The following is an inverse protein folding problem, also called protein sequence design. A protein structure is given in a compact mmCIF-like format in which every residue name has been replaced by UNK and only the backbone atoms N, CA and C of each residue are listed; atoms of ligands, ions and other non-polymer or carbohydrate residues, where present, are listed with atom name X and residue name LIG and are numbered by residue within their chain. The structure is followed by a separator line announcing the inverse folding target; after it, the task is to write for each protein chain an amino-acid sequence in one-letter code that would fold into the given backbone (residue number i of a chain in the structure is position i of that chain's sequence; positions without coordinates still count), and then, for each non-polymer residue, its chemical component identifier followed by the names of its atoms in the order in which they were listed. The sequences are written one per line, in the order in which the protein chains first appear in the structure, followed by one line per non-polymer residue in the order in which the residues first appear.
data_IF_957402731718
#
_entry.id   IF_957402731718
#
_cell.length_a   1.000
_cell.length_b   1.000
_cell.length_c   1.000
_cell.angle_alpha   90.00
_cell.angle_beta   90.00
_cell.angle_gamma   90.00
#
_symmetry.space_group_name_H-M   'P 1'
#
loop_
_entity.id
_entity.type
_entity.pdbx_description
1 polymer ?
#
# COMPACT_ATOMS: atom_id res chain seq x y z
N UNK A 1 14.76 11.15 -42.24
CA UNK A 1 15.91 12.81 -42.40
C UNK A 1 14.90 13.62 -43.10
N UNK A 2 14.80 14.32 -42.17
CA UNK A 2 13.76 15.46 -42.62
C UNK A 2 14.92 16.85 -41.88
N UNK A 3 15.01 17.42 -43.03
CA UNK A 3 15.94 18.73 -43.37
C UNK A 3 15.52 20.32 -42.53
N UNK A 4 15.60 20.20 -41.41
CA UNK A 4 15.57 21.33 -40.24
C UNK A 4 16.10 22.90 -40.81
N UNK A 5 16.13 23.24 -41.62
CA UNK A 5 16.54 24.36 -42.13
C UNK A 5 15.33 25.56 -41.69
N UNK A 6 15.79 26.24 -41.23
CA UNK A 6 14.92 27.73 -40.86
C UNK A 6 13.68 27.88 -40.75
N UNK A 7 13.35 27.04 -39.67
CA UNK A 7 11.91 27.44 -38.70
C UNK A 7 12.48 28.48 -37.30
N UNK A 8 12.13 29.47 -37.14
CA UNK A 8 12.85 30.23 -36.06
C UNK A 8 11.78 29.35 -34.97
N UNK A 9 11.99 29.01 -34.25
CA UNK A 9 11.39 27.98 -33.13
C UNK A 9 11.12 29.60 -31.97
N UNK A 10 9.97 29.37 -31.80
CA UNK A 10 8.99 30.58 -31.27
C UNK A 10 9.01 29.85 -29.80
N UNK A 11 9.49 30.72 -29.01
CA UNK A 11 10.05 30.37 -27.61
C UNK A 11 11.21 29.23 -27.68
N UNK A 12 12.18 29.39 -27.65
CA UNK A 12 13.48 28.28 -27.32
C UNK A 12 13.55 27.72 -25.89
N UNK A 13 12.59 28.39 -24.88
CA UNK A 13 12.64 28.02 -23.58
C UNK A 13 11.61 26.61 -23.57
N UNK A 14 11.11 26.29 -24.32
CA UNK A 14 10.02 25.36 -24.44
C UNK A 14 10.24 23.75 -25.01
N UNK A 15 10.48 22.84 -24.69
CA UNK A 15 11.18 21.64 -24.97
C UNK A 15 10.00 21.38 -25.96
N UNK A 16 8.94 21.87 -25.95
CA UNK A 16 7.50 20.66 -26.68
C UNK A 16 8.14 21.32 -28.22
N UNK A 17 8.10 22.59 -28.08
CA UNK A 17 8.47 23.11 -29.78
C UNK A 17 9.56 22.83 -30.76
N UNK A 18 10.56 22.10 -29.62
CA UNK A 18 11.63 21.01 -30.29
C UNK A 18 11.21 20.11 -31.06
N UNK A 19 9.72 19.45 -30.21
CA UNK A 19 9.48 18.35 -30.55
C UNK A 19 8.06 17.79 -31.61
N UNK A 20 8.72 17.19 -32.78
CA UNK A 20 7.14 17.10 -33.66
C UNK A 20 5.70 16.89 -32.71
N UNK A 21 4.53 17.55 -33.20
CA UNK A 21 3.36 17.69 -32.07
C UNK A 21 2.85 16.78 -31.71
N UNK A 22 2.94 15.40 -32.57
CA UNK A 22 2.75 13.96 -31.51
C UNK A 22 3.75 13.21 -30.77
N UNK A 23 4.66 13.77 -30.76
CA UNK A 23 5.42 13.05 -29.87
C UNK A 23 5.97 14.53 -28.53
N UNK A 24 4.82 15.24 -28.75
CA UNK A 24 5.55 16.44 -27.70
C UNK A 24 3.91 16.12 -26.98
N UNK A 25 3.02 15.72 -27.63
CA UNK A 25 2.30 15.53 -27.09
C UNK A 25 2.16 14.12 -26.25
N UNK A 26 3.17 13.20 -26.36
CA UNK A 26 2.90 12.18 -25.75
C UNK A 26 4.04 12.53 -24.79
N UNK A 27 4.74 13.04 -24.92
CA UNK A 27 5.85 13.85 -23.67
C UNK A 27 4.83 14.40 -22.63
N UNK A 28 3.58 15.06 -23.25
CA UNK A 28 3.11 16.07 -22.02
C UNK A 28 2.10 14.78 -21.36
N UNK A 29 1.49 14.18 -22.13
CA UNK A 29 0.63 13.37 -21.62
C UNK A 29 1.56 12.11 -20.35
N UNK A 30 2.69 11.66 -20.46
CA UNK A 30 3.52 10.70 -20.01
C UNK A 30 4.20 11.94 -18.83
N UNK A 31 4.50 12.87 -18.96
CA UNK A 31 4.97 13.43 -17.78
C UNK A 31 3.82 14.25 -16.49
N UNK A 32 2.60 14.24 -17.26
CA UNK A 32 1.33 14.85 -16.36
C UNK A 32 1.15 13.36 -15.30
N UNK A 33 0.93 12.27 -16.06
CA UNK A 33 0.60 11.34 -15.09
C UNK A 33 1.62 10.97 -13.79
N UNK A 34 2.84 11.04 -14.51
CA UNK A 34 4.15 10.67 -13.68
C UNK A 34 4.00 11.93 -12.74
N UNK A 35 3.70 13.15 -12.65
CA UNK A 35 3.76 13.97 -11.50
C UNK A 35 2.32 14.20 -10.98
N UNK A 36 1.66 13.55 -11.33
CA UNK A 36 0.22 12.75 -11.00
C UNK A 36 0.17 11.47 -9.52
N UNK A 37 1.16 10.32 -10.36
CA UNK A 37 1.84 9.73 -9.26
C UNK A 37 2.57 10.38 -8.35
N UNK A 38 3.56 11.03 -8.39
CA UNK A 38 4.73 11.74 -7.63
C UNK A 38 3.58 12.28 -5.98
N UNK A 39 2.83 12.94 -7.02
CA UNK A 39 1.28 13.90 -5.94
C UNK A 39 0.87 12.92 -4.93
N UNK A 40 0.31 11.64 -5.59
CA UNK A 40 -0.79 10.53 -4.45
C UNK A 40 0.84 9.51 -3.91
N UNK A 41 2.14 9.37 -4.60
CA UNK A 41 3.02 8.42 -3.76
C UNK A 41 3.10 9.37 -2.02
N UNK A 42 3.74 10.60 -2.68
CA UNK A 42 3.53 11.71 -1.53
C UNK A 42 2.74 11.80 -0.68
N UNK A 43 1.48 12.12 -0.77
CA UNK A 43 0.08 11.72 -0.12
C UNK A 43 0.24 10.24 0.58
N UNK A 44 0.47 9.54 -0.15
CA UNK A 44 0.24 7.81 0.87
C UNK A 44 1.19 8.15 2.04
N UNK A 45 2.63 8.51 1.25
CA UNK A 45 3.70 8.71 2.49
C UNK A 45 3.07 9.55 3.78
N UNK A 46 4.02 10.87 3.42
CA UNK A 46 2.86 12.04 4.23
C UNK A 46 1.79 11.48 4.67
N UNK A 47 0.26 10.96 4.59
CA UNK A 47 -0.49 10.85 5.53
C UNK A 47 -0.37 9.54 6.89
N UNK A 48 0.88 8.88 6.80
CA UNK A 48 1.18 7.45 7.23
C UNK A 48 2.63 7.70 7.40
N UNK A 49 3.12 8.71 7.80
CA UNK A 49 4.35 8.78 8.59
C UNK A 49 4.56 8.58 9.89
N UNK A 50 3.58 8.82 10.83
CA UNK A 50 3.87 8.30 12.34
C UNK A 50 3.41 6.80 12.30
N UNK A 51 2.53 6.25 11.68
CA UNK A 51 2.18 4.71 11.67
C UNK A 51 4.13 3.97 10.94
N UNK A 52 4.06 4.37 10.31
CA UNK A 52 5.28 3.83 9.13
C UNK A 52 6.89 3.98 10.52
N UNK A 53 6.86 4.98 11.19
CA UNK A 53 7.57 5.26 11.68
C UNK A 53 7.65 4.18 13.36
N UNK A 54 6.56 3.99 14.01
CA UNK A 54 6.22 3.13 14.84
C UNK A 54 6.30 2.20 14.55
N UNK A 55 6.19 1.44 13.33
CA UNK A 55 6.03 -0.06 12.86
C UNK A 55 7.99 -0.28 12.92
N UNK A 56 8.74 0.64 11.74
CA UNK A 56 10.21 0.27 12.01
C UNK A 56 10.42 0.81 13.31
N UNK A 57 10.18 1.35 14.04
CA UNK A 57 10.89 1.37 15.83
C UNK A 57 10.46 0.49 16.75
N UNK A 58 9.47 -0.44 16.20
CA UNK A 58 9.34 -1.89 16.69
C UNK A 58 10.36 -2.84 16.41
N UNK A 59 10.65 -2.80 15.72
CA UNK A 59 11.83 -3.52 15.51
C UNK A 59 11.67 -5.16 15.19
N UNK A 60 10.33 -5.44 15.19
CA UNK A 60 10.16 -7.57 14.89
C UNK A 60 9.92 -7.44 13.82
N UNK A 61 10.78 -8.66 13.36
CA UNK A 61 10.93 -8.99 12.03
C UNK A 61 11.52 -8.14 10.98
N UNK A 62 12.82 -7.68 11.83
CA UNK A 62 14.06 -6.49 10.94
C UNK A 62 14.03 -6.64 9.77
N UNK A 63 13.88 -7.99 9.40
CA UNK A 63 14.21 -7.93 7.50
C UNK A 63 12.88 -7.61 6.77
N UNK A 64 11.73 -7.70 7.36
CA UNK A 64 10.63 -7.19 6.30
C UNK A 64 10.14 -5.61 7.13
N UNK A 65 9.89 -5.35 8.07
CA UNK A 65 10.38 -3.98 8.36
C UNK A 65 11.59 -3.11 7.53
N UNK A 66 13.04 -4.14 7.37
CA UNK A 66 13.46 -2.76 6.82
C UNK A 66 13.33 -3.07 5.33
N UNK A 67 12.77 -4.26 4.48
CA UNK A 67 11.73 -3.90 3.30
C UNK A 67 11.08 -3.30 3.03
N UNK A 68 10.28 -3.06 4.19
CA UNK A 68 8.82 -1.93 4.00
C UNK A 68 9.24 -0.56 3.74
N UNK A 69 10.04 -0.22 4.72
CA UNK A 69 10.82 1.13 4.78
C UNK A 69 11.52 1.43 3.41
N UNK A 70 12.53 -0.07 2.76
CA UNK A 70 12.97 0.47 1.39
C UNK A 70 11.75 0.55 0.17
N UNK A 71 10.88 -0.50 0.66
CA UNK A 71 10.21 0.00 -0.43
C UNK A 71 9.88 1.40 -0.98
N UNK A 72 9.29 1.91 0.29
CA UNK A 72 9.10 3.53 0.38
C UNK A 72 10.06 4.50 -0.20
N UNK A 73 11.15 4.20 0.51
CA UNK A 73 12.37 5.42 -0.03
C UNK A 73 12.26 5.37 -1.68
N UNK A 74 12.64 3.68 -1.91
CA UNK A 74 12.87 3.63 -3.52
C UNK A 74 11.80 3.92 -4.61
N UNK A 75 10.58 3.27 -3.98
CA UNK A 75 9.52 4.24 -5.05
C UNK A 75 9.12 5.59 -5.05
N UNK A 76 9.50 6.29 -3.93
CA UNK A 76 9.42 8.01 -4.02
C UNK A 76 10.51 8.38 -4.73
N UNK A 77 12.18 7.66 -4.56
CA UNK A 77 12.72 8.25 -5.51
C UNK A 77 12.78 8.03 -6.80
N UNK A 78 12.25 6.62 -7.01
CA UNK A 78 12.24 6.44 -8.23
C UNK A 78 10.95 7.51 -9.29
N UNK A 79 9.74 7.81 -8.88
CA UNK A 79 9.04 8.78 -9.28
C UNK A 79 9.39 9.87 -9.28
N UNK A 80 10.24 10.16 -8.19
CA UNK A 80 10.41 12.12 -8.16
C UNK A 80 11.61 12.01 -9.49
N UNK A 81 12.64 10.97 -9.23
CA UNK A 81 13.28 11.04 -10.50
C UNK A 81 12.68 11.01 -11.82
N UNK A 82 11.76 10.49 -12.66
CA UNK A 82 11.27 10.68 -13.49
C UNK A 82 10.27 11.62 -13.88
N UNK A 83 10.02 12.62 -12.64
CA UNK A 83 9.43 13.83 -13.22
C UNK A 83 10.52 14.55 -12.70
N UNK A 84 11.63 14.69 -12.49
CA UNK A 84 13.01 15.58 -12.44
C UNK A 84 13.52 15.16 -14.12
N UNK A 85 13.99 14.41 -14.75
CA UNK A 85 13.52 14.13 -15.92
C UNK A 85 13.22 15.02 -16.93
N UNK A 86 11.53 15.00 -16.64
CA UNK A 86 10.69 15.68 -17.52
C UNK A 86 10.75 17.06 -17.37
N UNK A 87 11.26 17.64 -16.19
CA UNK A 87 11.39 19.07 -15.62
C UNK A 87 12.11 19.82 -15.80
N UNK A 88 13.30 18.97 -15.84
CA UNK A 88 15.28 19.52 -16.21
C UNK A 88 16.10 19.30 -17.18
N UNK A 89 16.63 19.63 -17.69
CA UNK A 89 18.19 19.29 -18.27
C UNK A 89 18.52 18.10 -17.32
N UNK A 90 19.44 17.36 -18.50
CA UNK A 90 19.89 15.84 -17.74
C UNK A 90 21.52 15.88 -17.91
N UNK A 91 22.12 15.75 -17.44
CA UNK A 91 23.58 16.26 -18.27
C UNK A 91 23.78 14.87 -18.97
N UNK A 92 23.27 13.33 -18.33
CA UNK A 92 23.50 12.03 -18.60
C UNK A 92 22.54 11.13 -19.10
N UNK A 93 21.94 10.81 -20.33
CA UNK A 93 20.62 10.40 -20.06
C UNK A 93 20.84 8.61 -19.80
N UNK A 94 21.53 7.97 -20.19
CA UNK A 94 21.96 6.53 -20.37
C UNK A 94 21.87 6.64 -18.91
N UNK A 95 23.05 7.05 -17.48
CA UNK A 95 23.14 7.03 -16.57
C UNK A 95 21.87 6.80 -15.54
N UNK A 96 21.09 8.55 -16.03
CA UNK A 96 19.71 8.51 -15.19
C UNK A 96 18.55 7.53 -14.95
N UNK A 97 18.66 6.64 -16.84
CA UNK A 97 17.48 5.48 -17.08
C UNK A 97 18.18 4.40 -16.20
N UNK A 98 19.64 3.65 -16.23
CA UNK A 98 20.03 2.70 -15.84
C UNK A 98 19.67 2.95 -14.37
N UNK A 99 20.06 4.44 -13.26
CA UNK A 99 19.90 4.50 -11.81
C UNK A 99 18.51 4.02 -11.34
N UNK A 100 17.58 4.92 -12.71
CA UNK A 100 15.86 4.42 -12.64
C UNK A 100 15.57 2.95 -12.63
N UNK A 101 16.19 2.20 -13.89
CA UNK A 101 16.14 1.03 -13.83
C UNK A 101 16.21 0.21 -12.16
N UNK A 102 17.45 0.74 -12.09
CA UNK A 102 17.65 -0.24 -10.86
C UNK A 102 17.10 -0.03 -9.45
N UNK A 103 16.10 1.37 -9.11
CA UNK A 103 15.38 1.84 -8.52
C UNK A 103 13.53 0.90 -8.81
N UNK A 104 13.32 1.07 -9.83
CA UNK A 104 12.39 -0.28 -10.23
C UNK A 104 12.75 -1.18 -9.87
N UNK A 105 13.55 -2.04 -10.12
CA UNK A 105 13.97 -3.35 -9.65
C UNK A 105 14.02 -3.64 -8.30
N UNK A 106 14.37 -2.90 -7.90
CA UNK A 106 14.72 -2.96 -5.82
C UNK A 106 13.68 -2.68 -5.40
N UNK A 107 12.42 -1.56 -5.74
CA UNK A 107 10.85 -1.56 -5.32
C UNK A 107 10.03 -3.07 -5.73
N UNK A 108 10.34 -3.32 -6.97
CA UNK A 108 9.91 -4.78 -7.46
C UNK A 108 10.04 -5.48 -6.33
N UNK A 109 11.24 -5.73 -6.10
CA UNK A 109 11.85 -6.98 -5.30
C UNK A 109 11.52 -7.01 -4.14
N UNK A 110 11.76 -5.64 -3.41
CA UNK A 110 11.35 -5.23 -1.79
C UNK A 110 9.51 -5.62 -1.82
N UNK A 111 9.03 -5.07 -3.06
CA UNK A 111 7.47 -5.30 -2.42
C UNK A 111 6.96 -6.67 -3.08
N UNK A 112 7.80 -7.78 -3.62
CA UNK A 112 7.36 -8.65 -3.64
C UNK A 112 7.99 -9.47 -2.52
N UNK A 113 8.59 -9.14 -2.17
CA UNK A 113 9.24 -10.08 -1.14
C UNK A 113 8.05 -9.73 -0.10
N UNK A 114 7.32 -8.56 0.49
CA UNK A 114 6.85 -8.41 1.22
C UNK A 114 5.44 -9.15 1.15
N UNK A 115 5.23 -9.21 -0.31
CA UNK A 115 3.90 -10.69 -0.54
C UNK A 115 4.23 -12.15 -0.26
N UNK A 116 5.24 -12.29 -0.60
CA UNK A 116 5.49 -13.22 -0.12
C UNK A 116 6.05 -14.17 1.05
N UNK A 117 6.40 -12.55 2.17
CA UNK A 117 6.47 -12.79 3.58
C UNK A 117 4.84 -13.08 4.33
N UNK A 118 3.83 -12.58 3.04
CA UNK A 118 2.61 -12.62 3.69
C UNK A 118 1.95 -14.18 3.59
N UNK A 119 2.57 -14.86 2.18
CA UNK A 119 1.94 -16.32 2.04
C UNK A 119 2.74 -16.90 3.25
N UNK A 120 4.18 -16.75 3.41
CA UNK A 120 4.58 -17.33 4.07
C UNK A 120 3.53 -17.25 6.02
N UNK A 121 3.36 -16.26 6.07
CA UNK A 121 2.32 -16.01 7.33
C UNK A 121 0.86 -17.17 7.12
N UNK A 122 0.32 -17.23 5.80
CA UNK A 122 -0.91 -17.55 5.57
C UNK A 122 -0.69 -18.81 5.71
N UNK A 123 0.15 -19.85 4.93
CA UNK A 123 0.69 -21.19 4.67
C UNK A 123 1.67 -21.26 5.63
N UNK A 124 1.68 -20.57 7.02
CA UNK A 124 2.90 -21.51 7.94
C UNK A 124 3.59 -22.85 8.50
N UNK A 125 2.12 -23.75 8.10
CA UNK A 125 2.38 -25.19 8.50
C UNK A 125 2.45 -25.77 6.97
N UNK A 126 3.12 -25.45 5.60
CA UNK A 126 3.15 -25.62 4.41
C UNK A 126 4.48 -25.32 3.54
N UNK A 127 5.44 -25.67 4.24
CA UNK A 127 6.45 -25.32 3.63
C UNK A 127 6.09 -25.59 2.02
N UNK A 128 6.38 -26.37 1.37
CA UNK A 128 6.42 -26.78 -0.10
C UNK A 128 5.66 -25.43 -0.95
N UNK A 129 4.48 -25.11 -0.08
CA UNK A 129 3.33 -23.97 -0.85
C UNK A 129 4.74 -22.30 -1.11
N UNK A 130 5.57 -22.46 0.76
CA UNK A 130 6.19 -21.68 0.32
C UNK A 130 7.50 -21.25 -0.39
N UNK A 131 8.26 -22.52 -0.53
CA UNK A 131 9.08 -22.58 -1.56
C UNK A 131 8.57 -22.24 -2.97
N UNK A 132 7.87 -23.16 -3.18
CA UNK A 132 6.93 -22.20 -4.72
C UNK A 132 6.77 -20.97 -4.53
N UNK A 133 6.22 -20.14 -3.95
CA UNK A 133 6.45 -19.15 -4.11
C UNK A 133 7.81 -18.40 -4.00
N UNK A 134 8.87 -18.90 -3.03
CA UNK A 134 10.09 -18.05 -3.35
C UNK A 134 10.37 -18.30 -4.52
N UNK A 135 10.79 -19.16 -4.89
CA UNK A 135 11.16 -19.41 -6.62
C UNK A 135 10.76 -18.85 -7.44
N UNK A 136 9.03 -18.48 -7.75
CA UNK A 136 8.36 -17.13 -7.80
C UNK A 136 8.91 -16.06 -8.22
N UNK A 137 8.94 -15.88 -6.77
CA UNK A 137 9.56 -14.36 -6.47
C UNK A 137 11.08 -14.10 -6.97
N UNK A 138 11.68 -15.38 -6.95
CA UNK A 138 13.04 -15.10 -7.40
C UNK A 138 13.28 -14.95 -8.79
N UNK A 139 12.33 -15.85 -9.65
CA UNK A 139 12.14 -15.65 -11.00
C UNK A 139 11.70 -14.30 -11.66
N UNK A 140 10.76 -13.95 -10.71
CA UNK A 140 10.45 -12.53 -11.43
C UNK A 140 11.15 -11.33 -11.01
N UNK A 141 12.14 -11.51 -9.94
CA UNK A 141 13.15 -10.73 -9.54
C UNK A 141 14.22 -10.42 -10.31
N UNK A 142 14.52 -11.98 -11.12
CA UNK A 142 15.83 -11.98 -12.03
C UNK A 142 14.75 -11.47 -13.84
N UNK A 143 13.95 -11.65 -13.58
CA UNK A 143 13.21 -11.26 -14.98
C UNK A 143 13.12 -9.75 -14.62
N UNK A 144 12.62 -8.90 -13.76
CA UNK A 144 12.94 -7.45 -13.86
C UNK A 144 14.67 -7.15 -14.09
N UNK A 145 15.62 -7.29 -13.69
CA UNK A 145 16.68 -7.26 -14.38
C UNK A 145 16.95 -6.86 -15.55
N UNK A 146 16.09 -7.57 -16.70
CA UNK A 146 15.68 -7.30 -18.16
C UNK A 146 15.37 -6.00 -18.57
N UNK A 147 14.98 -5.09 -17.69
CA UNK A 147 14.78 -3.52 -17.85
C UNK A 147 16.03 -2.77 -17.79
N UNK A 148 17.56 -2.92 -17.40
CA UNK A 148 18.38 -2.05 -17.45
C UNK A 148 19.22 -2.36 -19.36
N UNK A 149 18.95 -3.92 -19.50
CA UNK A 149 19.68 -3.78 -21.28
C UNK A 149 17.62 -3.15 -21.94
N UNK A 150 17.12 -2.97 -21.70
CA UNK A 150 16.10 -3.45 -22.40
C UNK A 150 15.41 -1.81 -22.61
N UNK A 151 15.72 -0.82 -22.02
CA UNK A 151 15.61 0.45 -22.32
C UNK A 151 16.39 1.36 -22.19
N UNK A 152 16.56 2.33 -23.55
CA UNK A 152 17.82 3.21 -23.92
C UNK A 152 16.84 4.31 -24.32
N UNK A 153 17.73 5.82 -23.32
CA UNK A 153 17.43 7.04 -23.86
C UNK A 153 18.29 8.17 -24.06
N UNK A 154 18.18 8.77 -24.86
CA UNK A 154 18.84 9.74 -25.71
C UNK A 154 18.54 11.22 -25.38
N UNK A 155 19.99 11.90 -25.67
CA UNK A 155 19.42 13.79 -25.42
C UNK A 155 19.34 13.92 -26.88
N UNK A 156 17.72 14.94 -26.48
CA UNK A 156 17.06 15.72 -27.40
C UNK A 156 18.25 16.83 -28.08
N UNK A 157 18.88 16.85 -29.57
CA UNK A 157 19.18 17.92 -29.59
C UNK A 157 18.98 19.37 -29.53
N UNK A 158 20.53 20.21 -29.00
CA UNK A 158 20.16 21.32 -28.00
C UNK A 158 19.31 21.55 -27.67
N UNK A 159 18.52 20.86 -26.68
CA UNK A 159 17.86 20.66 -25.73
C UNK A 159 18.14 20.55 -24.11
N UNK A 160 19.01 19.43 -24.68
CA UNK A 160 19.65 18.68 -22.67
C UNK A 160 18.66 17.94 -22.32
N UNK A 161 17.73 17.90 -22.54
CA UNK A 161 16.36 16.86 -22.22
C UNK A 161 16.50 15.34 -22.73
N UNK A 162 16.20 14.39 -22.15
CA UNK A 162 16.17 12.95 -22.27
C UNK A 162 15.22 12.52 -23.01
N UNK A 163 15.04 11.96 -24.04
CA UNK A 163 13.62 11.35 -24.81
C UNK A 163 14.32 9.21 -24.28
N UNK A 164 13.09 8.50 -24.30
CA UNK A 164 13.17 7.48 -24.07
C UNK A 164 12.93 6.87 -25.80
N UNK A 165 13.94 6.74 -26.26
CA UNK A 165 13.56 6.11 -27.90
C UNK A 165 13.45 4.71 -28.15
N UNK A 166 14.12 4.00 -27.32
CA UNK A 166 14.13 2.80 -27.37
C UNK A 166 13.67 1.51 -26.39
N UNK A 167 12.70 0.65 -26.48
CA UNK A 167 12.05 0.19 -25.63
C UNK A 167 11.92 -1.85 -26.19
N UNK A 168 12.81 -2.29 -25.80
CA UNK A 168 12.87 -3.62 -26.52
C UNK A 168 11.91 -4.58 -25.73
N UNK A 169 11.43 -5.58 -27.04
CA UNK A 169 10.22 -6.40 -26.98
C UNK A 169 9.89 -7.18 -25.37
N UNK A 170 11.49 -7.68 -25.22
CA UNK A 170 11.70 -8.89 -23.69
C UNK A 170 11.40 -7.78 -23.04
N UNK A 171 11.21 -6.77 -22.45
CA UNK A 171 11.02 -5.93 -21.69
C UNK A 171 9.67 -6.27 -21.23
N UNK A 172 8.76 -6.43 -21.63
CA UNK A 172 7.58 -7.42 -21.36
C UNK A 172 7.46 -8.19 -20.63
N UNK A 173 8.30 -9.05 -20.66
CA UNK A 173 8.71 -10.50 -19.18
C UNK A 173 8.40 -9.79 -17.90
N UNK A 174 9.41 -8.71 -17.90
CA UNK A 174 9.65 -7.85 -16.60
C UNK A 174 8.11 -7.17 -16.09
N UNK A 175 7.22 -6.83 -17.24
CA UNK A 175 6.12 -6.88 -16.50
C UNK A 175 4.90 -7.82 -16.34
N UNK A 176 5.33 -8.99 -17.17
CA UNK A 176 4.27 -9.84 -17.08
C UNK A 176 4.67 -10.90 -15.60
N UNK A 177 5.70 -11.37 -15.66
CA UNK A 177 6.28 -11.88 -14.26
C UNK A 177 5.83 -11.26 -12.89
N UNK A 178 5.94 -10.26 -12.62
CA UNK A 178 5.39 -9.85 -11.12
C UNK A 178 3.67 -9.44 -11.24
N UNK A 179 2.95 -9.49 -12.30
CA UNK A 179 1.80 -9.74 -12.89
C UNK A 179 0.93 -11.29 -12.22
N UNK A 180 1.62 -11.69 -13.04
CA UNK A 180 1.42 -13.42 -12.44
C UNK A 180 1.88 -13.75 -11.20
N UNK A 181 2.73 -13.29 -10.62
CA UNK A 181 3.62 -13.15 -9.06
C UNK A 181 2.41 -13.09 -8.36
N UNK A 182 1.96 -11.49 -8.73
CA UNK A 182 1.22 -11.58 -7.71
C UNK A 182 -0.36 -11.90 -7.74
N UNK A 183 -0.29 -11.96 -9.11
CA UNK A 183 -2.11 -13.08 -9.28
C UNK A 183 -1.87 -14.46 -8.48
N UNK A 184 -0.90 -14.92 -8.44
CA UNK A 184 -0.91 -16.55 -7.80
C UNK A 184 -0.87 -16.01 -6.37
N UNK A 185 -0.11 -15.01 -5.91
CA UNK A 185 -0.38 -14.57 -4.03
C UNK A 185 -1.21 -14.42 -3.73
N UNK A 186 -2.59 -13.48 -4.38
CA UNK A 186 -4.10 -12.66 -4.13
C UNK A 186 -4.62 -14.32 -3.85
N UNK A 187 -4.45 -15.42 -5.04
CA UNK A 187 -5.42 -16.27 -5.35
C UNK A 187 -4.99 -17.17 -3.97
N UNK A 188 -3.89 -17.73 -3.50
CA UNK A 188 -3.14 -18.60 -2.67
C UNK A 188 -3.96 -17.96 -1.45
N UNK A 189 -3.88 -16.43 -1.19
CA UNK A 189 -4.37 -15.94 0.18
C UNK A 189 -5.88 -16.23 -0.05
N UNK A 190 -6.60 -15.50 -0.90
CA UNK A 190 -8.00 -15.83 -1.08
C UNK A 190 -8.44 -17.04 -0.80
N UNK A 191 -7.54 -18.04 -1.12
CA UNK A 191 -8.29 -19.43 -1.33
C UNK A 191 -8.13 -20.00 -0.02
N UNK A 192 -6.81 -20.05 0.83
CA UNK A 192 -7.22 -20.33 2.05
C UNK A 192 -8.20 -19.36 3.41
N UNK A 193 -8.25 -18.14 3.00
CA UNK A 193 -9.04 -17.67 3.82
C UNK A 193 -10.59 -18.28 3.61
N UNK A 194 -10.92 -18.19 1.97
CA UNK A 194 -12.10 -18.90 1.62
C UNK A 194 -12.38 -20.34 2.17
N UNK A 195 -11.57 -21.26 2.52
CA UNK A 195 -11.29 -22.50 2.72
C UNK A 195 -11.11 -23.14 4.29
N UNK A 196 -10.70 -21.77 5.20
CA UNK A 196 -10.47 -22.06 6.20
C UNK A 196 -11.19 -21.65 7.36
N UNK A 197 -12.35 -20.85 6.92
CA UNK A 197 -13.47 -19.96 7.97
C UNK A 197 -14.36 -21.14 8.25
N UNK A 198 -14.56 -22.39 9.06
CA UNK A 198 -15.60 -22.76 9.35
C UNK A 198 -16.91 -22.90 9.73
N UNK A 199 -17.65 -21.21 9.50
CA UNK A 199 -18.78 -21.24 10.39
C UNK A 199 -20.07 -21.28 9.56
N UNK A 200 -19.94 -21.32 8.03
CA UNK A 200 -21.38 -20.54 7.16
C UNK A 200 -21.61 -20.91 5.68
N UNK A 201 -20.80 -21.32 5.14
CA UNK A 201 -20.71 -21.90 3.80
C UNK A 201 -20.96 -23.75 3.36
N UNK A 202 -22.12 -23.85 3.47
CA UNK A 202 -22.91 -25.67 3.06
C UNK A 202 -22.35 -25.74 1.71
N UNK A 203 -22.68 -24.68 1.02
CA UNK A 203 -22.54 -24.90 -0.59
C UNK A 203 -21.45 -24.17 -1.32
N UNK A 204 -20.51 -24.93 -2.33
CA UNK A 204 -19.35 -24.73 -3.52
C UNK A 204 -19.78 -23.48 -3.90
N UNK A 205 -20.93 -23.00 -4.50
CA UNK A 205 -21.88 -21.85 -5.11
C UNK A 205 -21.72 -21.03 -4.06
N UNK A 206 -22.18 -20.91 -2.96
CA UNK A 206 -21.85 -19.90 -1.91
C UNK A 206 -20.39 -19.52 -1.44
N UNK A 207 -19.37 -19.99 -1.86
CA UNK A 207 -18.18 -20.04 -1.54
C UNK A 207 -17.78 -18.81 -2.69
N UNK A 208 -17.73 -19.25 -3.79
CA UNK A 208 -17.35 -18.85 -5.39
C UNK A 208 -18.44 -17.40 -5.17
N UNK A 209 -19.61 -17.08 -4.56
CA UNK A 209 -19.93 -15.92 -4.45
C UNK A 209 -19.57 -15.10 -3.19
N UNK A 210 -19.49 -15.93 -2.68
CA UNK A 210 -18.37 -15.27 -1.35
C UNK A 210 -17.00 -14.57 -1.77
N UNK A 211 -16.51 -15.19 -2.47
CA UNK A 211 -15.15 -14.21 -2.95
C UNK A 211 -15.61 -13.12 -3.87
N UNK A 212 -16.70 -12.73 -4.62
CA UNK A 212 -17.09 -11.70 -5.12
C UNK A 212 -17.59 -10.91 -4.28
N UNK A 213 -18.66 -11.40 -3.46
CA UNK A 213 -19.87 -10.36 -2.59
C UNK A 213 -19.24 -9.17 -1.48
N UNK A 214 -18.31 -10.73 -0.75
CA UNK A 214 -17.15 -9.88 0.89
C UNK A 214 -18.43 -10.07 1.37
N UNK A 215 -19.76 -10.02 1.40
CA UNK A 215 -21.00 -9.50 2.82
C UNK A 215 -20.87 -10.34 4.24
N UNK A 216 -20.08 -11.44 4.32
CA UNK A 216 -19.86 -12.41 5.59
C UNK A 216 -18.60 -12.70 6.44
N UNK A 217 -17.36 -11.47 5.50
CA UNK A 217 -16.07 -11.99 6.40
C UNK A 217 -15.77 -10.57 7.60
N UNK A 218 -15.06 -11.23 8.64
CA UNK A 218 -14.75 -9.91 9.92
C UNK A 218 -14.25 -9.04 9.20
N UNK A 219 -14.37 -8.01 9.59
CA UNK A 219 -14.33 -6.32 9.06
C UNK A 219 -13.21 -6.33 8.82
N UNK A 220 -12.13 -6.21 9.17
CA UNK A 220 -10.62 -6.24 9.02
C UNK A 220 -10.09 -6.95 7.56
N UNK A 221 -10.86 -8.62 7.62
CA UNK A 221 -10.22 -9.11 6.35
C UNK A 221 -11.68 -9.09 5.21
N UNK A 222 -12.44 -8.38 5.54
CA UNK A 222 -13.41 -7.54 4.60
C UNK A 222 -12.97 -6.22 4.07
N UNK A 223 -12.71 -5.76 4.40
CA UNK A 223 -12.06 -4.46 4.40
C UNK A 223 -10.93 -4.94 3.57
N UNK A 224 -9.57 -5.64 3.98
CA UNK A 224 -8.71 -5.87 3.02
C UNK A 224 -9.17 -6.97 1.80
N UNK A 225 -10.31 -7.88 1.64
CA UNK A 225 -10.47 -7.90 0.58
C UNK A 225 -11.11 -7.25 -0.22
N UNK A 226 -12.01 -6.34 -0.11
CA UNK A 226 -13.15 -5.54 -0.87
C UNK A 226 -12.11 -4.09 -0.84
N UNK A 227 -11.37 -4.04 -0.26
CA UNK A 227 -10.18 -2.60 -1.02
C UNK A 227 -9.47 -3.49 -1.65
N UNK A 228 -8.49 -4.54 -1.34
CA UNK A 228 -7.72 -4.98 -1.92
C UNK A 228 -7.95 -5.65 -3.35
N UNK A 229 -9.22 -6.19 -3.82
CA UNK A 229 -9.34 -6.71 -4.62
C UNK A 229 -9.76 -6.01 -5.80
N UNK A 230 -10.24 -4.36 -5.47
CA UNK A 230 -10.35 -3.55 -6.58
C UNK A 230 -9.13 -2.90 -7.12
N UNK A 231 -8.45 -2.56 -5.90
CA UNK A 231 -6.54 -2.13 -6.13
C UNK A 231 -5.95 -3.56 -6.79
N UNK A 232 -6.13 -4.61 -6.87
CA UNK A 232 -5.19 -5.94 -7.62
C UNK A 232 -5.62 -5.78 -8.50
N UNK A 233 -6.89 -5.78 -8.82
CA UNK A 233 -7.75 -5.58 -10.41
C UNK A 233 -6.97 -4.53 -11.21
N UNK A 234 -6.94 -3.22 -10.59
CA UNK A 234 -6.29 -2.38 -11.05
C UNK A 234 -4.60 -2.22 -11.29
N UNK A 235 -4.16 -2.76 -10.18
CA UNK A 235 -2.67 -3.55 -10.40
C UNK A 235 -2.20 -4.20 -11.20
N UNK A 236 -3.00 -4.90 -11.34
CA UNK A 236 -3.35 -6.38 -12.73
C UNK A 236 -3.24 -5.86 -14.04
N UNK A 237 -4.23 -5.07 -14.08
CA UNK A 237 -4.49 -4.22 -15.32
C UNK A 237 -3.50 -3.03 -16.08
N UNK A 238 -2.59 -2.72 -14.96
CA UNK A 238 -2.11 -1.80 -15.43
C UNK A 238 -0.93 -2.57 -16.16
N UNK A 239 -0.03 -3.78 -15.32
CA UNK A 239 1.24 -4.49 -15.66
C UNK A 239 0.61 -5.25 -16.72
N UNK A 240 -0.48 -5.58 -17.35
CA UNK A 240 -1.02 -6.38 -18.19
C UNK A 240 -1.22 -5.82 -19.46
N UNK A 241 -1.20 -4.31 -19.46
CA UNK A 241 -1.58 -2.76 -20.41
C UNK A 241 -0.11 -2.80 -20.58
N UNK A 242 1.00 -2.57 -19.75
CA UNK A 242 2.36 -2.25 -19.96
C UNK A 242 3.43 -2.96 -20.36
N UNK A 243 2.86 -4.62 -20.09
CA UNK A 243 3.32 -5.62 -21.02
C UNK A 243 2.59 -5.48 -22.42
N UNK A 244 1.21 -5.47 -22.69
CA UNK A 244 1.10 -5.17 -24.06
C UNK A 244 1.88 -4.44 -24.91
N UNK A 245 1.56 -3.24 -24.14
CA UNK A 245 2.07 -2.13 -24.69
C UNK A 245 4.05 -2.18 -25.23
N UNK A 246 4.53 -3.17 -24.56
CA UNK A 246 5.77 -2.87 -24.23
C UNK A 246 6.14 -4.28 -25.34
N UNK A 247 5.00 -5.02 -25.73
CA UNK A 247 5.37 -6.68 -26.71
C UNK A 247 5.26 -5.80 -28.09
N UNK A 248 4.30 -4.84 -28.27
CA UNK A 248 3.87 -4.48 -29.76
C UNK A 248 4.80 -3.32 -30.25
N UNK A 249 5.88 -3.37 -30.56
CA UNK A 249 7.40 -2.55 -30.77
C UNK A 249 6.66 -1.64 -32.52
N UNK A 250 5.82 -2.15 -33.12
CA UNK A 250 5.22 -1.45 -34.62
C UNK A 250 4.32 -0.14 -34.35
N UNK A 251 3.48 -0.50 -33.55
CA UNK A 251 2.08 0.09 -33.60
C UNK A 251 1.79 1.46 -32.31
N UNK A 252 3.01 0.93 -31.19
CA UNK A 252 2.73 2.37 -30.43
C UNK A 252 4.12 3.19 -30.21
N UNK A 253 4.57 4.04 -30.01
CA UNK A 253 5.59 5.06 -29.67
C UNK A 253 6.11 4.91 -28.25
N UNK A 254 7.48 4.86 -28.08
CA UNK A 254 8.52 4.07 -27.21
C UNK A 254 8.00 4.89 -26.09
N UNK A 255 7.48 6.21 -25.97
CA UNK A 255 6.76 7.19 -24.55
C UNK A 255 5.74 6.64 -23.86
N UNK A 256 4.88 6.24 -25.08
CA UNK A 256 3.81 5.42 -24.59
C UNK A 256 4.09 4.05 -23.93
N UNK A 257 4.77 3.39 -24.52
CA UNK A 257 5.18 1.70 -23.66
C UNK A 257 5.69 1.76 -21.52
N UNK A 258 6.29 3.13 -22.35
CA UNK A 258 6.72 3.35 -20.38
C UNK A 258 5.64 4.04 -19.80
N UNK A 259 4.60 4.63 -20.10
CA UNK A 259 3.23 5.13 -19.34
C UNK A 259 3.15 4.80 -18.51
N UNK A 260 3.07 3.65 -18.22
CA UNK A 260 2.46 2.25 -17.21
C UNK A 260 2.80 1.85 -16.18
N UNK A 261 4.23 1.96 -16.28
CA UNK A 261 5.02 1.72 -15.50
C UNK A 261 5.36 1.99 -13.95
N UNK A 262 5.72 3.65 -14.28
CA UNK A 262 5.66 4.27 -12.72
C UNK A 262 4.14 3.90 -12.14
N UNK A 263 3.27 4.01 -12.57
CA UNK A 263 1.95 4.17 -12.26
C UNK A 263 1.69 3.03 -11.80
N UNK A 264 2.05 1.63 -12.14
CA UNK A 264 1.88 0.09 -11.68
C UNK A 264 2.75 -0.07 -10.36
N UNK A 265 4.04 0.15 -10.75
CA UNK A 265 4.91 -0.13 -9.10
C UNK A 265 4.87 0.89 -8.56
N UNK A 266 4.21 1.88 -8.45
CA UNK A 266 4.06 3.42 -6.99
C UNK A 266 2.95 2.44 -6.72
N UNK A 267 1.72 1.53 -7.41
CA UNK A 267 0.56 1.03 -6.84
C UNK A 267 1.01 -0.23 -6.14
N UNK A 268 1.57 -0.66 -6.64
CA UNK A 268 1.90 -1.84 -6.09
C UNK A 268 2.55 -2.10 -4.76
N UNK A 269 3.81 -1.27 -4.94
CA UNK A 269 4.29 0.02 -3.71
C UNK A 269 3.35 -0.07 -2.65
N UNK A 270 2.69 0.60 -2.65
CA UNK A 270 1.67 1.61 -2.02
C UNK A 270 0.72 0.76 -1.32
N UNK A 271 -0.25 -0.60 -1.99
CA UNK A 271 -0.54 -1.19 -1.34
C UNK A 271 0.23 -2.48 -1.01
N UNK A 272 1.02 -2.87 -1.22
CA UNK A 272 2.01 -3.43 -0.36
C UNK A 272 2.28 -3.07 1.03
N UNK A 273 2.58 -1.94 0.87
CA UNK A 273 2.84 -0.75 2.09
C UNK A 273 1.51 -1.25 2.83
N UNK A 274 0.30 -0.46 2.51
CA UNK A 274 -0.73 -0.37 3.25
C UNK A 274 -1.21 -1.40 4.07
N UNK A 275 -1.22 -2.51 3.43
CA UNK A 275 -1.46 -3.92 3.75
C UNK A 275 -0.58 -4.66 4.84
N UNK A 276 0.57 -4.25 4.91
CA UNK A 276 1.74 -4.19 5.56
C UNK A 276 0.95 -3.88 7.08
N UNK A 277 1.05 -2.73 7.11
CA UNK A 277 0.24 -1.61 8.08
C UNK A 277 -0.81 -2.37 9.00
N UNK A 278 -1.73 -2.86 7.99
CA UNK A 278 -2.77 -3.67 8.54
C UNK A 278 -2.50 -4.64 9.45
N UNK A 279 -1.84 -5.72 8.18
CA UNK A 279 -1.58 -6.45 9.51
C UNK A 279 -0.60 -6.53 10.70
N UNK A 280 0.19 -5.97 10.55
CA UNK A 280 1.23 -4.94 11.83
C UNK A 280 0.01 -5.03 12.87
N UNK A 281 -0.98 -4.16 12.45
CA UNK A 281 -2.20 -3.44 13.33
C UNK A 281 -2.72 -4.35 14.15
N UNK A 282 -2.94 -4.99 13.62
CA UNK A 282 -4.25 -6.61 13.81
C UNK A 282 -3.50 -7.13 14.35
N UNK A 283 -2.10 -7.27 14.55
CA UNK A 283 -1.40 -8.23 15.47
C UNK A 283 -1.25 -7.48 17.04
N UNK A 284 -1.20 -6.56 16.71
CA UNK A 284 -0.88 -5.76 18.23
C UNK A 284 -1.93 -5.77 18.79
N UNK A 285 -3.31 -5.53 18.39
CA UNK A 285 -4.55 -5.80 19.10
C UNK A 285 -4.51 -6.97 19.49
N UNK A 286 -4.17 -8.18 19.25
CA UNK A 286 -4.14 -9.82 19.84
C UNK A 286 -3.09 -9.55 20.88
N UNK A 287 -1.98 -8.79 21.50
CA UNK A 287 -1.24 -9.29 22.11
C UNK A 287 -2.27 -8.69 23.21
N UNK A 288 -3.06 -8.71 23.37
CA UNK A 288 -4.11 -8.30 24.63
C UNK A 288 -4.98 -9.52 25.02
N UNK A 289 -4.98 -10.60 24.03
CA UNK A 289 -5.56 -11.63 24.40
C UNK A 289 -5.47 -12.57 22.56
N UNK A 290 -5.46 -14.18 22.52
CA UNK A 290 -4.93 -14.56 20.90
C UNK A 290 -6.46 -14.19 20.37
N UNK A 291 -6.06 -13.92 18.58
CA UNK A 291 -6.92 -14.85 17.89
C UNK A 291 -5.78 -15.84 17.00
N UNK A 292 -5.73 -17.14 16.92
CA UNK A 292 -5.78 -17.57 15.80
C UNK A 292 -6.56 -17.02 14.21
N UNK A 293 -6.22 -17.78 13.14
CA UNK A 293 -6.16 -16.52 12.32
C UNK A 293 -8.17 -16.76 11.76
N UNK A 294 -8.51 -17.84 12.69
CA UNK A 294 -10.32 -17.99 12.43
C UNK A 294 -10.80 -16.65 13.19
N UNK A 295 -10.20 -15.74 14.37
CA UNK A 295 -10.81 -15.12 15.04
C UNK A 295 -11.27 -13.76 15.03
N UNK A 296 -10.06 -13.42 14.12
CA UNK A 296 -11.15 -11.64 13.58
C UNK A 296 -12.22 -11.43 13.91
N UNK A 297 -13.37 -11.29 14.59
CA UNK A 297 -14.84 -10.80 14.25
C UNK A 297 -14.52 -9.94 15.10
N UNK A 298 -14.35 -8.12 14.39
CA UNK A 298 -14.95 -7.27 15.48
C UNK A 298 -15.23 -5.87 15.32
N UNK A 299 -16.45 -5.26 15.70
CA UNK A 299 -17.60 -4.83 15.42
C UNK A 299 -17.04 -3.12 15.08
N UNK A 300 -17.55 -2.83 14.17
CA UNK A 300 -18.31 -1.10 13.83
C UNK A 300 -17.58 -0.32 14.98
N UNK A 301 -16.36 -0.17 14.59
CA UNK A 301 -16.09 1.41 15.01
C UNK A 301 -17.02 2.82 14.64
N UNK A 302 -17.89 2.46 14.50
CA UNK A 302 -18.65 4.13 14.06
C UNK A 302 -18.36 5.23 14.86
N UNK A 303 -17.95 5.19 16.22
CA UNK A 303 -18.25 6.14 17.05
C UNK A 303 -16.97 7.21 17.59
N UNK A 304 -15.80 6.89 17.22
CA UNK A 304 -14.60 8.24 17.31
C UNK A 304 -14.94 9.28 16.54
N UNK A 305 -16.18 9.37 15.52
CA UNK A 305 -15.43 11.07 15.00
C UNK A 305 -16.61 12.04 15.50
N UNK A 306 -17.13 11.53 16.75
CA UNK A 306 -18.29 12.55 17.52
C UNK A 306 -17.42 12.84 18.55
N UNK A 307 -16.66 12.81 19.50
CA UNK A 307 -16.23 12.51 20.31
C UNK A 307 -15.12 13.59 20.59
N UNK A 308 -14.77 13.97 19.23
CA UNK A 308 -13.70 14.99 19.43
C UNK A 308 -13.68 16.60 19.44
N UNK A 309 -14.99 16.94 19.71
CA UNK A 309 -15.55 18.25 19.13
C UNK A 309 -15.72 19.06 20.65
N UNK A 310 -15.82 18.07 22.17
CA UNK A 310 -16.88 19.00 23.36
C UNK A 310 -15.97 18.89 24.06
N UNK A 311 -14.89 19.00 23.70
CA UNK A 311 -13.57 18.77 25.29
C UNK A 311 -12.81 20.17 25.17
N UNK A 312 -13.31 21.31 24.73
CA UNK A 312 -11.96 22.61 25.55
C UNK A 312 -12.87 23.69 25.55
N UNK A 313 -13.40 24.31 26.56
CA UNK A 313 -13.77 25.41 27.14
C UNK A 313 -13.94 25.07 28.82
N UNK A 314 -12.53 25.44 29.44
CA UNK A 314 -12.72 25.89 30.71
C UNK A 314 -11.88 26.68 31.53
N UNK A 315 -11.62 27.75 31.30
CA UNK A 315 -10.53 28.66 32.12
C UNK A 315 -10.39 28.54 33.30
N UNK A 316 -9.87 28.80 34.63
CA UNK A 316 -9.78 28.89 36.00
C UNK A 316 -8.60 30.57 35.48
N UNK A 317 -9.48 31.15 36.33
CA UNK A 317 -9.06 32.45 36.52
C UNK A 317 -8.85 32.53 38.48
N UNK A 318 -7.61 33.26 38.83
CA UNK A 318 -7.02 34.09 39.47
C UNK A 318 -7.17 33.78 41.31
N UNK A 319 -6.42 33.88 42.21
CA UNK A 319 -6.06 34.44 43.40
C UNK A 319 -6.44 33.98 44.57
N UNK A 320 -5.87 34.15 45.57
CA UNK A 320 -5.46 34.40 46.93
C UNK A 320 -6.52 34.83 47.96
N UNK A 321 -6.21 34.07 49.16
CA UNK A 321 -6.29 34.79 50.64
C UNK A 321 -7.62 34.84 51.26
N UNK A 322 -7.19 34.60 52.41
CA UNK A 322 -8.63 35.26 53.97
C UNK A 322 -8.89 33.93 54.67
N UNK A 323 -8.60 34.06 55.93
CA UNK A 323 -8.61 33.92 56.90
C UNK A 323 -10.02 33.57 57.42
N UNK A 324 -10.87 32.73 58.25
CA UNK A 324 -11.51 32.99 60.04
C UNK A 324 -12.44 32.16 59.72
N UNK A 325 -12.47 31.25 61.25
CA UNK A 325 -12.71 30.73 62.45
C UNK A 325 -14.50 30.31 62.65
N UNK A 326 -14.34 29.73 63.40
CA UNK A 326 -15.33 29.45 64.41
C UNK A 326 -17.28 28.58 64.18
N UNK A 327 -17.38 27.80 64.92
CA UNK A 327 -18.19 26.36 64.95
C UNK A 327 -20.00 26.64 65.31
N UNK A 328 -20.83 25.93 64.96
CA UNK A 328 -21.85 25.57 65.62
C UNK A 328 -22.19 24.61 65.91
N UNK A 329 -22.31 23.73 67.14
CA UNK A 329 -23.26 22.45 67.14
C UNK A 329 -24.67 23.07 67.21
N UNK A 330 -25.69 21.42 67.39
CA UNK A 330 -26.77 21.46 68.06
C UNK A 330 -27.19 20.06 67.82
N UNK A 331 -27.39 19.33 68.83
CA UNK A 331 -28.18 18.24 68.96
C UNK A 331 -29.65 17.66 69.22
N UNK A 332 -29.75 16.45 68.63
CA UNK A 332 -30.77 15.63 69.62
C UNK A 332 -31.72 14.82 68.70
N UNK A 333 -32.48 13.87 69.11
CA UNK A 333 -33.58 12.74 68.77
C UNK A 333 -33.48 11.90 67.90
N UNK A 334 -34.50 10.78 68.15
CA UNK A 334 -34.84 9.67 69.06
C UNK A 334 -34.90 8.26 68.29
N UNK A 335 -33.88 7.33 69.32
CA UNK A 335 -34.30 6.31 69.48
C UNK A 335 -35.51 5.09 68.64
N UNK A 336 -35.23 3.88 68.55
CA UNK A 336 -35.84 3.12 67.57
C UNK A 336 -36.85 1.92 67.31
N UNK A 337 -36.97 1.35 66.75
CA UNK A 337 -37.65 -0.43 67.03
C UNK A 337 -37.59 -1.00 65.66
N UNK A 338 -36.58 -2.51 66.16
CA UNK A 338 -36.90 -4.06 66.80
C UNK A 338 -37.69 -4.77 65.52
N UNK A 339 -36.86 -5.84 65.33
CA UNK A 339 -37.64 -7.03 65.35
C UNK A 339 -36.67 -7.45 63.74
N UNK A 340 -35.61 -8.20 64.23
CA UNK A 340 -35.55 -10.09 64.44
C UNK A 340 -36.61 -10.56 63.70
N UNK A 341 -36.00 -11.96 63.18
CA UNK A 341 -35.21 -12.80 63.53
C UNK A 341 -35.25 -13.87 62.56
N UNK A 342 -34.43 -14.63 61.64
CA UNK A 342 -33.97 -16.28 62.47
C UNK A 342 -34.67 -17.00 61.27
N UNK A 343 -34.56 -18.25 60.66
CA UNK A 343 -32.88 -19.06 60.52
C UNK A 343 -33.46 -20.46 59.34
N UNK A 344 -32.52 -20.73 59.27
CA UNK A 344 -32.48 -22.53 59.04
C UNK A 344 -33.46 -22.87 57.33
N UNK A 345 -32.76 -23.34 56.38
CA UNK A 345 -32.11 -24.97 56.43
C UNK A 345 -33.13 -25.97 55.99
N UNK A 346 -32.81 -26.63 54.84
CA UNK A 346 -32.93 -28.16 54.83
C UNK A 346 -32.43 -28.57 53.25
N UNK A 347 -31.65 -29.22 53.79
CA UNK A 347 -31.02 -30.13 52.24
C UNK A 347 -32.05 -31.22 51.55
N UNK A 348 -31.59 -32.37 50.73
CA UNK A 348 -32.20 -33.69 50.41
C UNK A 348 -33.13 -33.89 49.25
N UNK A 349 -33.19 -34.33 47.89
CA UNK A 349 -32.43 -35.41 48.14
C UNK A 349 -32.25 -36.01 46.46
N UNK A 350 -31.13 -36.35 46.16
CA UNK A 350 -31.20 -37.40 44.34
C UNK A 350 -32.38 -37.96 43.95
N UNK A 351 -32.75 -38.67 42.94
CA UNK A 351 -33.72 -39.46 41.65
C UNK A 351 -33.69 -39.44 40.67
#
# INVERSE_FOLDING_TARGET
MVDVTNSTILNPGTLLNYLPPDEATQFEVVRNVYIAVLGATTADILSHIPEDIAIIRRRRGLITSACFALTRIFVATYVALWVAVFTRPVPDCHGITIVMDILCILTMATTSFLFLRRVQAVYASNRTVYWTFALLWAGSSVAAVLLVPGAESEHLQGTGYCLVYLVRSYVAIASFMPAVFDTLVFFAISYKLAFQNPRNLESNQSRVTWLFSGKTLPMLSRAILRGGQQYYLITFGFNVVSGVFSFQPSGIPPMYRVLFSAPATALAACLACRVHRIMVEAYYDDEGGLPTFSGIYFTSASNQVMQRSTIHHVIPDRSTHGTSSDPVDIKMGNEPSKGSSLQQMNDHMSG
#
